data_IF_635869379847
#
_entry.id   IF_635869379847
#
_cell.length_a   1.000
_cell.length_b   1.000
_cell.length_c   1.000
_cell.angle_alpha   90.00
_cell.angle_beta   90.00
_cell.angle_gamma   90.00
#
_symmetry.space_group_name_H-M   'P 1'
#
loop_
_entity.id
_entity.type
_entity.pdbx_description
1 polymer ?
#
# COMPACT_ATOMS: atom_id res chain seq x y z
N UNK A 1 -10.41 5.40 -16.01
CA UNK A 1 -9.53 4.54 -15.02
C UNK A 1 -7.58 4.44 -15.26
N UNK A 2 -6.75 5.00 -14.68
CA UNK A 2 -5.96 5.19 -15.34
C UNK A 2 -4.88 4.08 -14.19
N UNK A 3 -4.26 3.12 -15.16
CA UNK A 3 -3.31 2.19 -14.44
C UNK A 3 -2.19 3.19 -14.28
N UNK A 4 -1.76 3.46 -13.20
CA UNK A 4 -0.78 4.28 -12.46
C UNK A 4 0.89 3.66 -12.43
N UNK A 5 0.71 2.09 -12.58
CA UNK A 5 2.02 1.42 -12.80
C UNK A 5 3.04 2.28 -13.61
N UNK A 6 4.39 2.00 -13.49
CA UNK A 6 5.31 2.93 -14.52
C UNK A 6 5.04 4.02 -14.47
N UNK A 7 4.44 5.05 -13.91
CA UNK A 7 4.01 6.31 -13.50
C UNK A 7 4.56 7.13 -12.60
N UNK A 8 5.22 8.07 -12.60
CA UNK A 8 5.26 9.11 -11.29
C UNK A 8 3.76 8.86 -10.10
N UNK A 9 3.66 8.51 -8.68
CA UNK A 9 2.96 8.93 -8.53
C UNK A 9 2.00 10.17 -7.95
N UNK A 10 1.03 10.09 -8.15
CA UNK A 10 0.33 11.23 -7.84
C UNK A 10 0.58 11.67 -6.35
N UNK A 11 1.44 13.16 -6.14
CA UNK A 11 1.50 13.99 -5.19
C UNK A 11 0.62 14.47 -4.46
N UNK A 12 0.17 14.65 -3.21
CA UNK A 12 -0.73 15.60 -2.64
C UNK A 12 -0.10 16.35 -1.00
N UNK A 13 -0.40 17.08 -0.92
CA UNK A 13 -0.84 17.69 0.20
C UNK A 13 -1.72 17.72 0.84
N UNK A 14 -2.26 17.07 2.51
CA UNK A 14 -3.50 16.84 2.75
C UNK A 14 -3.26 16.66 4.57
N UNK A 15 -4.45 17.17 5.51
CA UNK A 15 -4.18 17.00 6.59
C UNK A 15 -3.87 15.07 7.01
N UNK A 16 -3.81 15.34 8.32
CA UNK A 16 -3.55 13.43 8.35
C UNK A 16 -3.45 13.29 9.81
N UNK A 17 -3.70 12.65 10.83
CA UNK A 17 -3.53 12.34 11.73
C UNK A 17 -1.90 11.09 11.72
N UNK A 18 -0.72 11.65 12.11
CA UNK A 18 0.64 10.82 12.25
C UNK A 18 0.08 9.69 13.31
N UNK A 19 1.35 9.02 12.67
CA UNK A 19 1.37 7.55 14.07
C UNK A 19 1.27 8.36 15.42
N UNK A 20 1.81 8.99 16.00
CA UNK A 20 2.01 9.46 17.27
C UNK A 20 0.84 10.01 17.72
N UNK A 21 -0.39 10.48 17.12
CA UNK A 21 -1.97 10.51 17.11
C UNK A 21 -1.99 12.12 16.89
N UNK A 22 -1.02 13.28 16.47
CA UNK A 22 -0.61 14.29 16.41
C UNK A 22 -1.66 14.75 15.14
N UNK A 23 -1.86 15.74 14.84
CA UNK A 23 -2.68 16.41 13.62
C UNK A 23 -2.00 17.04 13.20
N UNK A 24 -1.82 17.26 11.65
CA UNK A 24 -0.67 18.00 11.07
C UNK A 24 -1.90 18.52 9.72
N UNK A 25 -1.67 19.56 9.25
CA UNK A 25 -2.16 20.48 8.23
C UNK A 25 -1.91 19.68 6.73
N UNK A 26 -0.68 19.89 6.60
CA UNK A 26 0.33 19.45 5.65
C UNK A 26 1.42 18.42 5.40
N UNK A 27 0.50 17.46 5.92
CA UNK A 27 1.26 16.05 5.15
C UNK A 27 1.11 16.06 3.91
N UNK A 28 2.69 15.90 3.58
CA UNK A 28 3.18 15.88 2.16
C UNK A 28 4.11 14.41 1.51
N UNK A 29 3.18 13.76 0.67
CA UNK A 29 3.20 12.25 0.09
C UNK A 29 4.76 12.44 -0.06
N UNK A 30 5.76 13.33 -0.93
CA UNK A 30 6.27 13.80 -1.77
C UNK A 30 7.60 13.77 -0.41
N UNK A 31 6.97 14.00 1.12
CA UNK A 31 9.02 14.11 2.22
C UNK A 31 8.83 12.63 2.23
N UNK A 32 8.47 11.82 2.01
CA UNK A 32 8.98 10.25 1.90
C UNK A 32 9.81 10.17 0.75
N UNK A 33 9.90 10.45 -0.14
CA UNK A 33 10.66 10.67 -1.44
C UNK A 33 12.44 10.04 -0.62
N UNK A 34 12.89 8.96 -1.64
CA UNK A 34 13.65 8.27 -1.46
C UNK A 34 13.69 6.92 -0.60
N UNK A 35 12.25 6.80 0.09
CA UNK A 35 12.09 5.53 0.79
C UNK A 35 11.09 4.88 -0.44
N UNK A 36 10.76 3.86 -0.13
CA UNK A 36 9.67 2.83 -0.69
C UNK A 36 8.39 3.23 0.33
N UNK A 37 7.19 3.54 -0.34
CA UNK A 37 5.81 3.73 0.43
C UNK A 37 4.34 2.76 -0.38
N UNK A 38 3.71 2.67 0.78
CA UNK A 38 3.23 1.95 0.65
C UNK A 38 1.91 2.51 1.11
N UNK A 39 0.78 2.96 0.23
CA UNK A 39 0.27 3.86 0.16
C UNK A 39 -1.37 2.59 0.09
N UNK A 40 -2.37 2.87 0.96
CA UNK A 40 -3.76 2.13 0.83
C UNK A 40 -4.69 2.81 0.98
N UNK A 41 -5.39 2.94 -0.06
CA UNK A 41 -7.16 3.39 0.26
C UNK A 41 -8.13 2.48 1.04
N UNK A 42 -8.98 2.85 1.62
CA UNK A 42 -10.01 2.44 2.15
C UNK A 42 -11.14 3.66 2.05
N UNK A 43 -12.50 2.79 2.11
CA UNK A 43 -13.42 3.75 1.72
C UNK A 43 -13.76 4.25 2.77
N UNK A 44 -14.74 4.16 3.77
CA UNK A 44 -14.82 5.20 5.45
C UNK A 44 -14.21 4.46 6.76
N UNK A 45 -14.02 5.19 7.40
CA UNK A 45 -13.59 5.50 8.69
C UNK A 45 -15.09 5.02 9.36
N UNK A 46 -14.96 4.22 10.71
CA UNK A 46 -16.10 3.23 11.64
C UNK A 46 -17.06 2.33 10.49
N UNK A 47 -16.86 1.23 9.67
CA UNK A 47 -17.25 1.26 8.57
C UNK A 47 -16.80 -0.87 8.63
N UNK A 48 -17.03 -1.55 8.30
CA UNK A 48 -16.74 -3.17 8.58
C UNK A 48 -15.53 -3.89 8.31
N UNK A 49 -15.11 -4.17 6.83
CA UNK A 49 -14.34 -4.48 6.20
C UNK A 49 -12.18 -3.99 6.97
N UNK A 50 -12.92 -2.16 6.77
CA UNK A 50 -11.91 -1.14 6.83
C UNK A 50 -11.18 -1.34 8.37
N UNK A 51 -11.58 -1.43 9.39
CA UNK A 51 -10.76 -1.96 10.51
C UNK A 51 -9.90 -3.10 10.67
N UNK A 52 -10.45 -4.12 10.00
CA UNK A 52 -9.67 -5.05 9.51
C UNK A 52 -8.27 -4.79 8.69
N UNK A 53 -8.35 -4.06 7.70
CA UNK A 53 -7.46 -4.25 6.89
C UNK A 53 -6.28 -3.18 7.69
N UNK A 54 -6.76 -1.40 7.99
CA UNK A 54 -5.61 -1.05 8.75
C UNK A 54 -4.70 -1.78 9.81
N UNK A 55 -5.82 -2.65 10.72
CA UNK A 55 -5.10 -3.83 11.85
C UNK A 55 -4.50 -4.03 11.59
N UNK A 56 -4.64 -4.56 10.08
CA UNK A 56 -3.69 -5.96 9.69
C UNK A 56 -2.53 -5.23 8.75
N UNK A 57 -2.62 -4.16 8.31
CA UNK A 57 -1.25 -3.16 8.32
C UNK A 57 -0.42 -3.27 9.60
N UNK A 58 -1.19 -2.42 10.43
CA UNK A 58 -0.89 -2.15 12.00
C UNK A 58 0.40 -3.20 12.55
N UNK A 59 -0.22 -4.76 12.48
CA UNK A 59 0.55 -5.67 12.99
C UNK A 59 1.68 -6.01 12.27
N UNK A 60 1.88 -5.43 11.04
CA UNK A 60 2.85 -5.69 9.68
C UNK A 60 3.82 -4.30 9.69
N UNK A 61 3.35 -3.09 10.30
CA UNK A 61 3.92 -1.83 10.12
C UNK A 61 5.56 -2.20 10.20
N UNK A 62 6.31 -2.82 11.27
CA UNK A 62 7.81 -3.28 11.64
C UNK A 62 7.95 -3.96 10.73
N UNK A 63 7.26 -4.79 9.61
CA UNK A 63 7.91 -5.45 8.71
C UNK A 63 7.87 -4.93 7.70
N UNK A 64 7.28 -3.98 7.13
CA UNK A 64 7.42 -2.99 5.98
C UNK A 64 8.69 -1.97 6.41
N UNK A 65 8.73 -1.35 7.62
CA UNK A 65 10.10 -0.60 8.48
C UNK A 65 11.39 -1.04 8.10
N UNK A 66 11.16 -2.68 8.44
CA UNK A 66 12.54 -3.61 8.32
C UNK A 66 12.95 -3.61 6.79
N UNK A 67 11.61 -3.41 6.01
CA UNK A 67 12.25 -3.33 4.35
C UNK A 67 12.53 -2.05 3.94
N UNK A 68 12.34 -0.89 4.41
CA UNK A 68 12.45 0.66 4.08
C UNK A 68 11.33 1.04 3.57
N UNK A 69 10.12 0.41 4.10
CA UNK A 69 8.72 0.97 3.11
C UNK A 69 8.23 2.12 4.25
N UNK A 70 7.59 3.18 3.76
CA UNK A 70 6.94 3.57 4.70
C UNK A 70 5.36 3.38 4.68
N UNK A 71 4.85 3.18 5.35
CA UNK A 71 2.88 2.86 5.35
C UNK A 71 2.43 4.31 5.72
N UNK A 72 1.18 4.32 4.47
CA UNK A 72 0.14 5.64 4.71
C UNK A 72 -1.24 5.35 4.27
N UNK A 73 -2.02 4.97 5.27
CA UNK A 73 -3.49 4.92 4.78
C UNK A 73 -3.94 5.93 4.76
N UNK A 74 -5.58 6.35 3.35
CA UNK A 74 -6.06 7.21 3.27
C UNK A 74 -7.96 7.17 2.66
N UNK A 75 -8.23 7.77 3.55
CA UNK A 75 -9.79 7.56 3.01
C UNK A 75 -10.14 9.10 3.01
N UNK A 76 -11.49 9.16 2.56
CA UNK A 76 -12.62 10.60 2.82
C UNK A 76 -12.34 11.52 3.55
N UNK A 77 -12.38 10.49 4.80
CA UNK A 77 -12.98 10.71 5.89
C UNK A 77 -11.63 12.16 6.65
N UNK A 78 -12.45 13.15 7.61
CA UNK A 78 -11.96 14.30 8.09
C UNK A 78 -10.28 13.63 9.24
N UNK A 79 -9.75 14.00 9.18
CA UNK A 79 -8.03 13.81 10.50
C UNK A 79 -9.26 13.72 11.79
N UNK A 80 -10.64 14.84 11.95
CA UNK A 80 -10.47 14.52 13.27
C UNK A 80 -11.72 13.09 13.35
N UNK A 81 -11.92 12.89 12.08
CA UNK A 81 -13.00 11.72 12.30
C UNK A 81 -11.55 9.95 12.35
N UNK A 82 -10.27 10.29 11.84
CA UNK A 82 -9.62 9.39 12.05
C UNK A 82 -9.16 9.67 13.62
N UNK A 83 -8.59 10.85 13.93
CA UNK A 83 -8.40 10.77 15.93
C UNK A 83 -9.09 10.43 16.16
N UNK A 84 -10.36 10.21 16.15
CA UNK A 84 -11.71 9.82 17.36
C UNK A 84 -11.62 8.21 17.36
N UNK A 85 -11.47 7.62 15.75
CA UNK A 85 -11.43 6.13 15.51
C UNK A 85 -10.03 5.57 16.30
N UNK A 86 -8.89 6.29 15.84
CA UNK A 86 -7.29 5.63 16.90
C UNK A 86 -7.92 5.91 18.21
N UNK A 87 -9.03 6.56 19.00
CA UNK A 87 -8.98 7.11 20.41
C UNK A 87 -9.90 6.01 20.76
N UNK A 88 -10.89 4.92 19.79
CA UNK A 88 -11.78 4.15 20.09
C UNK A 88 -10.88 2.84 20.12
N UNK A 89 -11.56 2.31 21.24
CA UNK A 89 -10.72 0.65 21.86
C UNK A 89 -11.47 -0.41 20.41
N UNK A 90 -10.23 -1.35 19.83
CA UNK A 90 -10.84 -2.82 18.99
C UNK A 90 -12.01 -3.30 19.42
N UNK A 91 -12.74 -3.36 20.66
CA UNK A 91 -12.92 -4.11 21.22
C UNK A 91 -14.60 -3.41 21.19
N UNK A 92 -14.64 -1.94 20.63
CA UNK A 92 -15.70 -1.05 20.19
C UNK A 92 -15.64 -0.82 18.97
N UNK A 93 -15.00 -1.12 18.43
CA UNK A 93 -14.87 -0.86 16.80
C UNK A 93 -14.19 0.28 16.42
N UNK A 94 -13.40 0.56 17.30
CA UNK A 94 -11.93 1.45 16.55
C UNK A 94 -11.07 0.64 15.97
N UNK A 95 -10.06 1.34 15.97
CA UNK A 95 -8.66 1.20 15.43
C UNK A 95 -7.72 1.06 17.18
N UNK A 96 -7.64 1.80 17.71
CA UNK A 96 -6.89 2.06 18.85
C UNK A 96 -5.68 2.42 18.47
N UNK A 97 -4.38 2.86 19.47
CA UNK A 97 -3.12 3.33 18.76
C UNK A 97 -2.64 2.56 17.33
N UNK A 98 -2.03 2.97 15.97
CA UNK A 98 -1.64 2.59 14.81
C UNK A 98 -0.67 3.24 15.06
N UNK A 99 0.25 2.93 13.96
CA UNK A 99 1.92 3.10 14.04
C UNK A 99 2.28 3.79 12.28
N UNK A 100 1.17 4.02 11.78
CA UNK A 100 1.06 4.83 10.41
C UNK A 100 0.33 6.08 10.33
N UNK A 101 0.80 7.10 9.43
CA UNK A 101 -0.35 8.18 9.19
C UNK A 101 -1.88 8.06 8.40
N UNK A 102 -2.91 8.58 8.83
CA UNK A 102 -4.12 8.29 8.59
C UNK A 102 -4.29 9.78 7.34
N UNK A 103 -4.38 9.84 6.23
CA UNK A 103 -4.20 10.83 5.05
C UNK A 103 -5.97 11.24 5.11
N UNK A 104 -6.64 12.56 5.41
CA UNK A 104 -7.63 13.12 4.73
C UNK A 104 -7.87 13.50 3.77
N UNK A 105 -8.58 12.69 2.85
CA UNK A 105 -9.15 13.15 1.38
C UNK A 105 -10.55 13.53 1.18
N UNK A 106 -10.38 14.94 1.98
CA UNK A 106 -11.75 15.36 2.21
C UNK A 106 -12.42 16.45 1.13
N UNK A 107 -11.98 16.35 0.21
CA UNK A 107 -12.11 17.11 -1.35
C UNK A 107 -12.00 16.25 -2.39
N UNK A 108 -11.69 14.76 -2.19
CA UNK A 108 -11.43 13.54 -3.03
C UNK A 108 -10.67 13.72 -4.08
N UNK A 109 -9.77 14.82 -4.12
CA UNK A 109 -8.33 15.12 -4.82
C UNK A 109 -7.73 13.81 -5.19
N UNK A 110 -7.22 12.88 -3.88
CA UNK A 110 -6.03 12.29 -3.87
C UNK A 110 -6.82 11.05 -4.69
N UNK A 111 -7.76 10.50 -4.40
CA UNK A 111 -8.46 9.28 -5.13
C UNK A 111 -8.84 9.65 -6.38
N UNK A 112 -9.50 11.02 -6.87
CA UNK A 112 -9.83 11.33 -8.19
C UNK A 112 -8.27 11.25 -9.18
N UNK A 113 -6.84 11.77 -8.49
CA UNK A 113 -6.01 11.81 -8.55
C UNK A 113 -5.12 10.24 -8.78
N UNK A 114 -5.84 9.36 -8.16
CA UNK A 114 -5.59 7.68 -8.10
C UNK A 114 -6.13 7.15 -9.38
N UNK A 115 -7.20 7.36 -9.75
CA UNK A 115 -8.15 7.24 -10.21
C UNK A 115 -9.11 5.90 -9.26
N UNK A 116 -9.31 5.86 -8.20
CA UNK A 116 -10.21 5.33 -7.96
C UNK A 116 -11.38 5.42 -7.17
N UNK A 117 -12.44 6.23 -7.53
CA UNK A 117 -13.25 6.83 -6.70
C UNK A 117 -14.22 6.03 -7.21
N UNK A 118 -15.18 5.54 -6.10
CA UNK A 118 -16.67 4.74 -6.23
C UNK A 118 -17.35 5.63 -6.53
N UNK A 119 -18.62 5.31 -7.42
CA UNK A 119 -19.94 6.21 -7.82
C UNK A 119 -20.77 6.66 -6.16
N UNK A 120 -19.96 6.04 -5.14
CA UNK A 120 -21.30 6.28 -4.28
C UNK A 120 -20.21 8.01 -3.41
N UNK A 121 -19.32 8.07 -3.97
CA UNK A 121 -18.32 9.48 -3.79
C UNK A 121 -17.09 8.43 -2.45
N UNK A 122 -16.76 7.58 -2.70
CA UNK A 122 -15.84 6.94 -1.62
C UNK A 122 -14.71 6.21 -2.37
N UNK A 123 -13.43 5.91 -1.64
CA UNK A 123 -12.88 5.27 -2.32
C UNK A 123 -12.80 3.85 -2.68
N UNK A 124 -12.51 3.20 -3.71
CA UNK A 124 -12.38 1.89 -3.68
C UNK A 124 -11.29 1.63 -2.52
N UNK A 125 -10.98 -0.15 -2.70
CA UNK A 125 -9.93 -0.59 -1.96
C UNK A 125 -8.79 -0.81 -2.35
N UNK A 126 -7.90 0.48 -2.83
CA UNK A 126 -6.75 0.57 -3.56
C UNK A 126 -5.06 0.59 -2.82
N UNK A 127 -4.59 0.02 -3.49
CA UNK A 127 -2.65 -0.01 -2.34
C UNK A 127 -2.04 0.19 -3.24
N UNK A 128 -0.84 0.87 -3.41
CA UNK A 128 0.12 1.27 -4.10
C UNK A 128 1.32 1.34 -3.37
N UNK A 129 2.38 0.28 -4.13
CA UNK A 129 3.73 0.32 -3.89
C UNK A 129 4.22 1.09 -4.67
N UNK A 130 4.97 2.06 -4.13
CA UNK A 130 6.02 2.98 -4.50
C UNK A 130 7.15 3.13 -4.51
N UNK A 131 8.18 3.13 -5.19
CA UNK A 131 9.62 2.87 -5.31
C UNK A 131 10.24 4.81 -4.20
N UNK A 132 11.58 4.01 -4.53
CA UNK A 132 12.63 5.66 -3.80
C UNK A 132 12.30 6.39 -5.33
N UNK A 133 12.44 6.08 -6.22
CA UNK A 133 12.03 6.88 -7.12
C UNK A 133 10.64 7.96 -7.36
N UNK A 134 9.77 7.37 -6.60
CA UNK A 134 8.23 8.30 -6.61
C UNK A 134 7.36 7.39 -7.67
N UNK A 135 8.35 6.49 -8.31
CA UNK A 135 7.18 5.50 -9.14
C UNK A 135 6.23 4.26 -8.71
N UNK A 136 5.14 4.85 -9.01
CA UNK A 136 4.50 3.14 -8.98
C UNK A 136 5.04 1.88 -9.83
N UNK A 137 5.29 0.65 -8.44
CA UNK A 137 5.29 -0.04 -9.23
C UNK A 137 4.68 -1.43 -9.33
N UNK A 138 3.48 -1.22 -8.01
CA UNK A 138 2.13 -2.33 -8.03
C UNK A 138 1.18 -1.41 -7.55
N UNK A 139 -0.09 -2.24 -8.26
CA UNK A 139 -1.07 -1.23 -7.95
C UNK A 139 -2.03 -2.93 -7.72
N UNK A 140 -3.05 -2.51 -7.12
CA UNK A 140 -4.23 -3.60 -6.23
C UNK A 140 -5.88 -2.54 -6.12
N UNK A 141 -6.58 -2.94 -6.94
CA UNK A 141 -7.87 -2.34 -6.60
C UNK A 141 -8.90 -3.56 -6.57
N UNK A 142 -9.66 -3.38 -5.34
CA UNK A 142 -10.69 -4.02 -5.10
C UNK A 142 -11.76 -3.56 -4.46
N UNK A 143 -13.23 -3.96 -5.02
CA UNK A 143 -14.34 -3.82 -5.00
C UNK A 143 -14.27 -4.15 -3.56
N UNK A 144 -15.67 -3.20 -2.99
CA UNK A 144 -15.69 -3.05 -1.49
C UNK A 144 -15.88 -4.41 -0.58
N UNK A 145 -16.53 -5.11 -0.96
CA UNK A 145 -16.59 -6.40 -0.47
C UNK A 145 -15.25 -7.05 -0.02
N UNK A 146 -14.36 -7.17 -0.76
CA UNK A 146 -13.52 -7.95 -0.94
C UNK A 146 -11.75 -6.99 -0.29
N UNK A 147 -11.70 -7.48 0.92
CA UNK A 147 -10.40 -7.00 1.51
C UNK A 147 -9.08 -7.35 0.89
N UNK A 148 -7.95 -6.68 1.33
CA UNK A 148 -6.99 -7.27 1.02
C UNK A 148 -5.84 -8.09 1.65
N UNK A 149 -5.02 -8.70 0.77
CA UNK A 149 -4.06 -9.49 1.72
C UNK A 149 -2.76 -8.09 2.19
N UNK A 150 -2.40 -8.18 3.04
CA UNK A 150 -0.99 -7.07 3.40
C UNK A 150 -0.05 -8.27 3.23
N UNK A 151 0.39 -9.38 3.47
CA UNK A 151 1.21 -10.08 2.99
C UNK A 151 1.52 -10.26 1.86
N UNK A 152 0.92 -10.18 0.56
CA UNK A 152 0.91 -10.32 -0.73
C UNK A 152 1.69 -8.66 -0.72
N UNK A 153 1.37 -8.07 -0.52
CA UNK A 153 1.87 -6.23 -0.76
C UNK A 153 3.10 -6.66 0.19
N UNK A 154 3.57 -7.72 1.37
CA UNK A 154 5.13 -7.83 1.52
C UNK A 154 5.93 -7.92 0.73
N UNK A 155 5.73 -9.21 -0.05
CA UNK A 155 5.80 -10.19 -1.05
C UNK A 155 6.35 -9.06 -2.47
N UNK A 156 5.16 -8.50 -2.59
CA UNK A 156 5.89 -7.57 -3.47
C UNK A 156 6.84 -6.34 -3.29
N UNK A 157 6.80 -6.32 -2.29
CA UNK A 157 8.18 -5.73 -1.68
C UNK A 157 9.55 -6.51 -1.48
N UNK A 158 9.35 -7.72 -1.58
CA UNK A 158 10.51 -8.43 -1.47
C UNK A 158 10.77 -8.64 -3.21
N UNK A 159 9.95 -8.89 -3.79
CA UNK A 159 10.00 -8.72 -5.16
C UNK A 159 10.74 -8.06 -6.15
N UNK A 160 10.17 -6.63 -5.68
CA UNK A 160 11.01 -5.16 -6.30
C UNK A 160 12.49 -5.16 -5.35
N UNK A 161 12.88 -6.03 -4.37
CA UNK A 161 13.93 -5.69 -3.61
C UNK A 161 15.12 -6.64 -4.39
N UNK A 162 14.39 -7.96 -4.59
CA UNK A 162 15.20 -9.15 -5.14
C UNK A 162 15.56 -8.21 -6.84
N UNK A 163 14.61 -7.90 -7.67
CA UNK A 163 14.96 -7.68 -8.90
C UNK A 163 15.89 -6.28 -8.84
N UNK A 164 15.82 -5.39 -7.97
CA UNK A 164 16.62 -4.21 -7.96
C UNK A 164 18.05 -4.45 -7.18
N UNK A 165 18.17 -5.92 -6.84
CA UNK A 165 19.67 -5.97 -6.29
C UNK A 165 20.33 -7.13 -7.40
N UNK A 166 19.72 -7.86 -7.74
CA UNK A 166 19.74 -8.76 -8.35
C UNK A 166 20.23 -8.55 -10.24
N UNK A 167 19.14 -7.75 -10.70
CA UNK A 167 19.06 -7.58 -11.76
C UNK A 167 18.08 -8.98 -12.66
N UNK A 168 17.64 -9.77 -11.75
CA UNK A 168 17.02 -10.54 -12.25
C UNK A 168 15.13 -10.70 -12.23
N UNK A 169 14.72 -11.10 -13.16
CA UNK A 169 13.05 -11.16 -12.97
C UNK A 169 12.26 -12.18 -11.48
N UNK A 170 11.12 -12.07 -11.15
CA UNK A 170 10.70 -12.77 -10.19
C UNK A 170 9.49 -13.49 -11.18
N UNK A 171 9.50 -14.94 -10.78
CA UNK A 171 8.26 -16.07 -11.65
C UNK A 171 7.10 -16.08 -10.93
N UNK A 172 6.40 -16.53 -11.61
CA UNK A 172 5.07 -16.59 -10.94
C UNK A 172 4.81 -17.41 -9.59
N UNK A 173 4.28 -16.62 -8.38
CA UNK A 173 3.83 -17.25 -7.39
C UNK A 173 5.73 -16.56 -6.39
N UNK A 174 6.26 -16.26 -6.92
CA UNK A 174 7.74 -16.15 -6.17
C UNK A 174 7.45 -15.10 -4.66
N UNK A 175 8.51 -15.75 -3.94
CA UNK A 175 8.68 -15.60 -2.59
C UNK A 175 10.30 -15.26 -2.00
N UNK A 176 10.13 -14.80 -1.01
CA UNK A 176 11.61 -14.23 -1.18
C UNK A 176 12.06 -15.62 -0.68
N UNK A 177 13.45 -15.93 -1.18
CA UNK A 177 13.83 -17.61 -0.90
C UNK A 177 14.23 -18.08 -2.11
N UNK A 178 13.17 -17.62 -2.69
CA UNK A 178 12.81 -18.57 -4.50
C UNK A 178 14.18 -18.21 -5.57
N UNK A 179 14.82 -19.25 -6.12
CA UNK A 179 15.12 -18.84 -7.57
C UNK A 179 14.47 -17.62 -8.31
N UNK A 180 15.36 -16.58 -8.61
CA UNK A 180 15.56 -15.15 -9.77
C UNK A 180 14.78 -16.12 -11.38
N UNK A 181 14.82 -15.61 -12.33
CA UNK A 181 14.85 -16.07 -13.47
C UNK A 181 15.61 -14.93 -14.58
N UNK A 182 16.72 -14.94 -15.06
CA UNK A 182 17.33 -14.22 -16.14
C UNK A 182 16.57 -13.91 -17.40
N UNK A 183 16.08 -12.49 -17.66
CA UNK A 183 15.32 -12.08 -18.49
C UNK A 183 16.07 -12.45 -20.03
N UNK A 184 16.61 -13.63 -20.32
CA UNK A 184 17.25 -13.71 -21.43
C UNK A 184 16.68 -15.14 -21.76
N UNK A 185 16.50 -15.81 -23.36
CA UNK A 185 16.09 -16.79 -23.51
C UNK A 185 16.29 -18.21 -22.98
N UNK A 186 17.82 -18.16 -23.01
CA UNK A 186 18.84 -19.09 -22.20
C UNK A 186 18.56 -19.64 -20.56
N UNK A 187 18.23 -18.19 -20.40
CA UNK A 187 17.98 -18.02 -18.67
C UNK A 187 16.75 -18.66 -18.18
N UNK A 188 15.62 -18.52 -19.27
CA UNK A 188 14.25 -19.01 -19.08
C UNK A 188 13.99 -20.32 -19.36
N UNK A 189 14.92 -20.47 -20.29
CA UNK A 189 14.63 -22.52 -20.49
C UNK A 189 15.66 -23.01 -19.51
N UNK A 190 16.78 -22.71 -18.71
CA UNK A 190 17.49 -23.13 -17.88
C UNK A 190 16.21 -23.04 -16.61
N UNK A 191 15.71 -21.64 -16.24
CA UNK A 191 14.45 -21.89 -15.01
C UNK A 191 13.66 -23.22 -15.30
N UNK A 192 12.94 -23.11 -16.38
CA UNK A 192 11.73 -23.93 -16.68
C UNK A 192 12.15 -25.42 -16.66
N UNK A 193 13.49 -25.94 -17.39
CA UNK A 193 14.23 -27.07 -16.99
C UNK A 193 13.76 -27.82 -15.36
N UNK A 194 14.22 -26.67 -14.87
CA UNK A 194 14.13 -27.22 -13.29
C UNK A 194 12.65 -26.64 -12.22
N UNK A 195 11.99 -26.16 -13.36
CA UNK A 195 10.91 -25.68 -11.82
C UNK A 195 9.32 -25.72 -13.07
N UNK A 196 9.20 -25.96 -14.21
CA UNK A 196 8.40 -26.00 -14.70
C UNK A 196 7.09 -27.06 -14.61
N UNK A 197 6.92 -28.17 -13.42
CA UNK A 197 6.11 -29.04 -13.02
C UNK A 197 5.59 -28.32 -11.80
N UNK A 198 6.21 -27.50 -10.95
CA UNK A 198 5.82 -26.93 -9.75
C UNK A 198 5.26 -25.82 -10.13
N UNK A 199 5.08 -24.92 -11.17
CA UNK A 199 4.70 -23.30 -10.95
C UNK A 199 3.08 -23.65 -11.66
#
# INVERSE_FOLDING_TARGET
MSVLVTQQAPDFTAAAVLANGTIVDDFQLSSLKGKKIMVFFYPLDFTFVCPSEILAHHHRVAQFAEKGVEVVGISVDSQFTHNAWRNTAPADGGLGAIDFPLVADTDHSIMQAYGIVHPAGIALRASFLIDEEFTVRHQVVNDLPLGRNVDEMLRMVDALDFHTTHGEVCPAGWNKGDEGMKDTPEGVAEYLAKNADDL
#
